data_IF_024790484687
#
_entry.id   IF_024790484687
#
_cell.length_a   1.000
_cell.length_b   1.000
_cell.length_c   1.000
_cell.angle_alpha   90.00
_cell.angle_beta   90.00
_cell.angle_gamma   90.00
#
_symmetry.space_group_name_H-M   'P 1'
#
loop_
_entity.id
_entity.type
_entity.pdbx_description
1 polymer ?
#
# COMPACT_ATOMS: atom_id res chain seq x y z
N UNK A 1 -18.65 12.98 -25.80
CA UNK A 1 -18.21 13.03 -25.06
C UNK A 1 -17.90 12.33 -24.94
N UNK A 2 -17.81 12.50 -24.45
CA UNK A 2 -16.83 12.15 -24.13
C UNK A 2 -17.00 11.70 -23.40
N UNK A 3 -16.29 11.28 -23.45
CA UNK A 3 -16.04 10.78 -22.53
C UNK A 3 -15.44 11.41 -21.83
N UNK A 4 -15.18 10.66 -21.63
CA UNK A 4 -14.99 10.88 -20.33
C UNK A 4 -13.79 10.45 -20.19
N UNK A 5 -12.78 11.65 -20.44
CA UNK A 5 -11.54 11.23 -19.91
C UNK A 5 -11.29 11.67 -18.57
N UNK A 6 -10.28 10.34 -17.55
CA UNK A 6 -10.36 11.05 -16.44
C UNK A 6 -9.30 11.79 -16.12
N UNK A 7 -9.18 12.82 -15.38
CA UNK A 7 -7.89 13.58 -15.29
C UNK A 7 -7.13 12.92 -14.10
N UNK A 8 -6.09 12.42 -14.35
CA UNK A 8 -5.28 12.04 -13.27
C UNK A 8 -4.90 13.05 -12.18
N UNK A 9 -5.00 14.28 -12.39
CA UNK A 9 -4.43 15.09 -11.49
C UNK A 9 -5.47 15.69 -11.02
N UNK A 10 -7.11 15.44 -11.67
CA UNK A 10 -8.30 15.59 -10.32
C UNK A 10 -8.14 14.00 -9.27
N UNK A 11 -8.16 12.93 -9.99
CA UNK A 11 -8.19 11.58 -9.46
C UNK A 11 -7.08 12.02 -7.90
N UNK A 12 -5.68 12.09 -8.16
CA UNK A 12 -4.95 12.20 -7.21
C UNK A 12 -5.35 13.35 -6.23
N UNK A 13 -6.10 14.19 -6.58
CA UNK A 13 -6.60 15.48 -5.97
C UNK A 13 -7.81 14.52 -4.99
N UNK A 14 -8.80 13.85 -5.60
CA UNK A 14 -9.97 13.51 -5.00
C UNK A 14 -9.17 12.46 -3.52
N UNK A 15 -8.69 11.40 -4.53
CA UNK A 15 -7.68 10.48 -3.29
C UNK A 15 -7.01 11.11 -2.08
N UNK A 16 -6.34 12.37 -1.95
CA UNK A 16 -5.79 12.93 -1.37
C UNK A 16 -6.70 13.47 -0.30
N UNK A 17 -8.06 13.54 0.05
CA UNK A 17 -9.12 13.18 0.60
C UNK A 17 -9.28 12.17 1.56
N UNK A 18 -8.95 10.66 0.54
CA UNK A 18 -9.40 9.94 1.38
C UNK A 18 -9.16 9.42 2.24
N UNK A 19 -9.73 8.63 3.45
CA UNK A 19 -8.95 8.98 4.52
C UNK A 19 -8.16 7.21 4.32
N UNK A 20 -7.38 6.90 5.01
CA UNK A 20 -6.21 5.94 4.78
C UNK A 20 -7.42 4.77 4.98
N UNK A 21 -7.75 4.29 5.60
CA UNK A 21 -8.95 3.16 6.36
C UNK A 21 -9.56 2.62 4.65
N UNK A 22 -9.55 3.67 3.77
CA UNK A 22 -10.40 3.49 3.06
C UNK A 22 -9.54 2.50 1.49
N UNK A 23 -8.72 3.17 1.43
CA UNK A 23 -7.54 2.07 0.40
C UNK A 23 -7.17 0.81 1.88
N UNK A 24 -7.11 0.70 2.27
CA UNK A 24 -7.20 -0.73 3.06
C UNK A 24 -7.98 -1.16 2.47
N UNK A 25 -9.20 -0.62 2.93
CA UNK A 25 -10.23 -1.54 2.68
C UNK A 25 -10.70 -1.73 0.84
N UNK A 26 -9.66 -1.08 -0.22
CA UNK A 26 -9.45 -1.32 -0.87
C UNK A 26 -8.75 -2.59 -1.60
N UNK A 27 -7.70 -2.23 -0.89
CA UNK A 27 -6.48 -3.16 -0.88
C UNK A 27 -6.93 -5.03 -0.42
N UNK A 28 -8.02 -4.87 0.69
CA UNK A 28 -8.67 -5.76 1.14
C UNK A 28 -9.27 -6.66 -0.14
N UNK A 29 -9.96 -5.87 -0.89
CA UNK A 29 -11.03 -6.69 -1.84
C UNK A 29 -9.95 -7.36 -3.29
N UNK A 30 -8.61 -6.68 -2.83
CA UNK A 30 -7.84 -7.56 -4.08
C UNK A 30 -6.90 -8.49 -3.64
N UNK A 31 -7.03 -9.09 -2.18
CA UNK A 31 -6.23 -9.97 -1.95
C UNK A 31 -6.53 -10.91 -2.39
N UNK A 32 -5.27 -11.68 -2.66
CA UNK A 32 -5.38 -13.26 -3.79
C UNK A 32 -5.62 -14.02 -2.06
N UNK A 33 -6.70 -14.70 -2.37
CA UNK A 33 -7.08 -15.69 -1.66
C UNK A 33 -6.37 -17.06 -1.20
N UNK A 34 -6.53 -17.42 -2.46
CA UNK A 34 -5.87 -18.44 -3.06
C UNK A 34 -4.18 -18.37 -2.14
N UNK A 35 -3.41 -17.66 -2.34
CA UNK A 35 -2.09 -16.96 -2.43
C UNK A 35 -2.08 -16.99 -1.01
N UNK A 36 -3.21 -16.24 -0.09
CA UNK A 36 -2.83 -16.15 0.98
C UNK A 36 -3.38 -17.40 2.09
N UNK A 37 -3.37 -18.02 1.34
CA UNK A 37 -3.68 -19.08 2.65
C UNK A 37 -2.52 -19.57 2.74
N UNK A 38 -2.50 -19.84 4.59
CA UNK A 38 -1.65 -20.38 4.90
C UNK A 38 -0.53 -18.99 5.01
N UNK A 39 -0.75 -18.02 4.96
CA UNK A 39 0.26 -17.16 5.18
C UNK A 39 -0.27 -16.11 6.80
N UNK A 40 0.91 -15.35 7.27
CA UNK A 40 0.95 -14.38 8.23
C UNK A 40 1.77 -13.77 8.15
N UNK A 41 1.20 -12.40 7.90
CA UNK A 41 2.11 -11.30 7.43
C UNK A 41 1.35 -10.17 8.24
N UNK A 42 2.54 -9.80 9.59
CA UNK A 42 2.46 -8.28 9.92
C UNK A 42 3.33 -7.23 9.70
N UNK A 43 2.62 -5.95 8.92
CA UNK A 43 3.50 -4.93 8.99
C UNK A 43 2.58 -3.41 9.10
N UNK A 44 3.61 -2.86 9.35
CA UNK A 44 2.84 -1.40 9.34
C UNK A 44 3.30 -0.52 8.68
N UNK A 45 2.91 0.84 8.54
CA UNK A 45 2.49 1.66 7.61
C UNK A 45 2.77 3.24 8.60
N UNK A 46 3.44 3.89 7.98
CA UNK A 46 3.55 5.02 8.86
C UNK A 46 3.45 6.34 7.82
N UNK A 47 2.49 6.90 8.36
CA UNK A 47 2.55 8.12 7.06
C UNK A 47 3.53 9.65 7.85
N UNK A 48 4.31 9.37 7.63
CA UNK A 48 5.94 10.42 8.05
C UNK A 48 5.11 12.11 8.02
N UNK A 49 4.39 12.61 6.98
CA UNK A 49 3.86 14.08 6.99
C UNK A 49 2.60 14.07 7.76
N UNK A 50 1.69 13.22 7.93
CA UNK A 50 0.74 13.62 9.05
C UNK A 50 0.75 13.15 10.61
N UNK A 51 1.80 11.60 10.91
CA UNK A 51 2.17 11.03 12.43
C UNK A 51 0.85 9.71 12.07
N UNK A 52 0.19 9.56 10.71
CA UNK A 52 -0.54 8.32 11.08
C UNK A 52 -0.13 6.67 10.97
N UNK A 53 -0.69 6.37 11.52
CA UNK A 53 0.40 4.89 11.88
C UNK A 53 -0.98 3.66 11.75
N UNK A 54 -0.64 3.11 10.87
CA UNK A 54 -1.88 1.85 10.74
C UNK A 54 -1.07 0.30 10.81
N UNK A 55 -1.67 -0.97 11.40
CA UNK A 55 -0.69 -1.93 11.64
C UNK A 55 -1.76 -2.88 10.29
N UNK A 56 -1.33 -3.60 9.40
CA UNK A 56 -1.71 -4.72 8.64
C UNK A 56 -1.43 -6.27 9.05
N UNK A 57 -2.68 -6.66 8.54
CA UNK A 57 -2.36 -8.79 8.63
C UNK A 57 -2.81 -8.95 8.04
N UNK A 58 -2.03 -10.16 7.31
CA UNK A 58 -2.82 -10.94 6.67
C UNK A 58 -2.89 -12.11 7.37
N UNK A 59 -3.59 -12.38 7.33
CA UNK A 59 -4.18 -14.07 8.59
C UNK A 59 -5.54 -14.85 7.83
N UNK A 60 -5.47 -15.56 8.15
CA UNK A 60 -6.35 -16.37 6.91
C UNK A 60 -7.45 -15.98 5.73
N UNK A 61 -6.14 -15.73 5.13
CA UNK A 61 -6.68 -15.55 3.74
C UNK A 61 -7.43 -14.11 4.06
N UNK A 62 -7.02 -13.04 4.93
CA UNK A 62 -8.01 -11.95 5.47
C UNK A 62 -6.87 -10.32 5.58
N UNK A 63 -7.28 -9.73 4.62
CA UNK A 63 -6.28 -8.62 5.21
C UNK A 63 -6.97 -7.85 6.20
N UNK A 64 -6.63 -7.70 7.77
CA UNK A 64 -7.25 -6.70 9.07
C UNK A 64 -5.89 -5.66 8.61
N UNK A 65 -6.57 -4.64 9.19
CA UNK A 65 -6.27 -3.18 9.42
C UNK A 65 -6.85 -2.58 10.71
N UNK A 66 -6.00 -1.41 11.47
CA UNK A 66 -6.11 -1.07 12.73
C UNK A 66 -5.22 0.15 13.03
N UNK A 67 -5.69 1.64 13.80
CA UNK A 67 -4.82 2.06 13.83
C UNK A 67 -4.12 1.92 14.91
N UNK A 68 -2.80 2.34 14.81
CA UNK A 68 -1.88 2.04 15.87
C UNK A 68 -0.54 1.29 14.75
N UNK A 69 0.15 1.18 15.86
CA UNK A 69 1.36 -0.08 15.45
C UNK A 69 1.47 -1.26 16.06
N UNK A 70 1.63 -2.13 15.34
CA UNK A 70 1.99 -3.64 15.74
C UNK A 70 3.01 -3.89 16.56
N UNK A 71 3.19 -4.11 17.09
CA UNK A 71 5.39 -4.25 17.77
C UNK A 71 5.37 -5.46 17.19
N UNK A 72 4.64 -6.57 16.87
CA UNK A 72 4.83 -7.98 15.92
C UNK A 72 5.72 -7.93 14.31
N UNK A 73 5.11 -6.55 14.04
CA UNK A 73 5.54 -6.50 12.87
C UNK A 73 6.67 -6.93 11.97
N UNK A 74 7.25 -7.28 11.37
CA UNK A 74 8.57 -7.66 10.68
C UNK A 74 8.92 -6.89 9.84
N UNK A 75 7.94 -5.56 9.26
CA UNK A 75 8.57 -4.52 8.92
C UNK A 75 7.77 -3.38 8.56
N UNK A 76 8.26 -2.04 8.73
CA UNK A 76 7.60 -1.23 8.79
C UNK A 76 7.85 -0.71 7.53
N UNK A 77 6.73 0.17 6.59
CA UNK A 77 6.72 1.21 5.70
C UNK A 77 6.87 2.39 6.29
N UNK A 78 7.42 3.63 5.92
CA UNK A 78 7.49 4.50 6.29
C UNK A 78 7.59 5.74 4.86
N UNK A 79 6.54 6.53 4.51
CA UNK A 79 6.08 7.35 3.31
C UNK A 79 5.53 8.44 3.57
N UNK A 80 5.38 9.26 2.89
CA UNK A 80 4.76 10.62 2.95
C UNK A 80 3.21 9.93 1.85
N UNK A 81 1.84 10.72 2.23
CA UNK A 81 0.60 10.16 1.93
C UNK A 81 1.04 10.32 -0.41
N UNK A 82 1.88 11.30 -0.46
CA UNK A 82 1.77 11.72 -1.92
C UNK A 82 2.75 10.51 -2.09
N UNK A 83 3.93 9.80 -1.85
CA UNK A 83 4.36 9.09 -2.56
C UNK A 83 3.57 7.73 -2.66
N UNK A 84 2.49 7.34 -1.36
CA UNK A 84 1.35 6.46 -1.18
C UNK A 84 0.47 6.75 -2.68
N UNK A 85 0.43 7.55 -2.94
CA UNK A 85 -0.73 8.05 -3.56
C UNK A 85 -0.29 7.36 -5.21
N UNK A 86 1.32 8.24 -5.58
CA UNK A 86 1.72 7.88 -6.41
C UNK A 86 1.92 7.12 -6.91
N UNK A 87 2.40 5.42 -5.84
CA UNK A 87 2.50 4.13 -6.06
C UNK A 87 1.05 3.72 -6.26
N UNK A 88 -0.11 4.28 -6.03
CA UNK A 88 -1.36 3.33 -6.42
C UNK A 88 -1.71 3.57 -7.37
N UNK A 89 -1.73 5.17 -7.75
CA UNK A 89 -2.22 5.35 -9.40
C UNK A 89 -0.77 5.21 -10.27
N UNK A 90 0.01 4.63 -10.16
CA UNK A 90 0.92 4.36 -10.92
C UNK A 90 1.90 5.25 -11.87
N UNK A 91 1.81 6.75 -11.29
CA UNK A 91 2.61 7.54 -11.43
C UNK A 91 3.70 7.41 -11.46
N UNK A 92 4.50 6.73 -10.92
CA UNK A 92 5.71 6.92 -10.36
C UNK A 92 6.38 5.22 -10.37
N UNK A 93 7.37 4.94 -11.09
CA UNK A 93 7.77 3.77 -10.91
C UNK A 93 8.48 3.20 -9.36
N UNK A 94 8.48 2.10 -9.74
CA UNK A 94 8.78 1.77 -8.22
C UNK A 94 10.66 1.94 -7.94
N UNK A 95 11.10 1.70 -8.70
CA UNK A 95 12.65 2.12 -8.53
C UNK A 95 12.91 3.77 -8.11
N UNK A 96 11.97 4.49 -8.88
CA UNK A 96 12.19 6.21 -8.52
C UNK A 96 11.81 6.06 -6.94
N UNK A 97 10.23 5.17 -6.35
CA UNK A 97 10.00 5.43 -5.17
C UNK A 97 10.91 5.05 -4.28
N UNK A 98 11.56 3.97 -4.60
CA UNK A 98 12.39 3.52 -3.46
C UNK A 98 13.60 4.27 -3.18
N UNK A 99 14.11 5.01 -4.30
CA UNK A 99 15.08 5.98 -3.84
C UNK A 99 14.78 7.55 -3.75
N UNK A 100 13.98 7.62 -3.05
CA UNK A 100 13.07 9.09 -2.75
C UNK A 100 13.26 8.75 -1.14
N UNK A 101 13.71 9.92 -1.04
CA UNK A 101 13.79 10.12 0.78
C UNK A 101 12.27 10.07 1.04
N UNK A 102 11.32 10.12 0.88
CA UNK A 102 10.09 10.24 1.18
C UNK A 102 9.84 8.87 1.43
N UNK A 103 10.51 8.10 0.99
CA UNK A 103 10.00 6.15 1.51
C UNK A 103 10.87 5.47 2.20
N UNK A 104 11.06 5.30 3.10
CA UNK A 104 11.70 4.59 4.09
C UNK A 104 11.36 2.90 3.91
N UNK A 105 12.15 1.84 4.48
CA UNK A 105 11.57 0.76 4.99
C UNK A 105 12.15 0.02 5.99
N UNK A 106 11.68 -0.24 7.23
CA UNK A 106 12.14 -0.65 7.89
C UNK A 106 12.29 -2.61 8.39
N UNK A 107 12.93 -2.89 8.74
CA UNK A 107 12.77 -4.27 9.17
C UNK A 107 12.75 -5.29 7.84
N UNK A 108 12.29 -5.90 8.04
CA UNK A 108 12.46 -7.61 6.44
C UNK A 108 11.67 -6.84 5.18
N UNK A 109 12.37 -6.50 4.24
CA UNK A 109 12.30 -5.99 2.73
C UNK A 109 11.74 -7.56 2.21
N UNK A 110 12.39 -8.36 2.62
CA UNK A 110 11.24 -9.37 1.71
C UNK A 110 9.51 -9.74 2.67
N UNK A 111 9.23 -9.46 3.55
CA UNK A 111 8.34 -10.04 4.11
C UNK A 111 7.63 -8.96 3.68
N UNK A 112 8.04 -7.44 3.49
CA UNK A 112 7.08 -6.37 2.69
C UNK A 112 6.87 -6.78 1.21
N UNK A 113 7.80 -7.42 0.62
CA UNK A 113 8.16 -7.72 -0.83
C UNK A 113 6.57 -9.03 -0.73
N UNK A 114 6.52 -10.02 0.21
CA UNK A 114 5.44 -11.08 0.48
C UNK A 114 4.19 -10.47 0.13
N UNK A 115 4.24 -9.41 1.27
CA UNK A 115 3.50 -8.99 1.71
C UNK A 115 2.50 -8.28 0.27
N UNK A 116 2.90 -6.93 0.10
CA UNK A 116 2.44 -6.69 -1.32
C UNK A 116 1.96 -7.99 -2.51
N UNK A 117 2.71 -8.64 -2.65
CA UNK A 117 2.33 -9.89 -3.91
C UNK A 117 1.18 -10.39 -3.68
N UNK A 118 0.61 -10.29 -2.22
CA UNK A 118 -0.38 -11.23 -2.33
C UNK A 118 -1.61 -10.46 -3.05
N UNK A 119 -1.23 -8.98 -3.56
CA UNK A 119 -2.80 -8.05 -3.43
C UNK A 119 -2.66 -8.26 -5.18
N UNK A 120 -4.21 -8.28 -6.11
CA UNK A 120 -4.41 -7.91 -7.38
C UNK A 120 -3.47 -6.31 -7.28
N UNK A 121 -3.32 -6.61 -8.73
CA UNK A 121 -2.59 -5.10 -9.12
C UNK A 121 -3.75 -4.34 -10.29
N UNK A 122 -4.59 -3.09 -9.99
CA UNK A 122 -5.56 -2.82 -11.32
C UNK A 122 -4.45 -2.30 -11.93
N UNK A 123 -5.10 -2.75 -13.15
CA UNK A 123 -4.57 -2.36 -14.50
C UNK A 123 -3.28 -2.66 -14.71
N UNK A 124 -2.48 -3.66 -13.73
CA UNK A 124 -0.94 -4.00 -14.18
C UNK A 124 0.15 -3.04 -13.22
N UNK A 125 -0.88 -1.60 -13.28
CA UNK A 125 0.32 -0.41 -12.96
C UNK A 125 0.80 -0.51 -11.29
N UNK A 126 -0.10 -1.17 -9.68
CA UNK A 126 0.25 -1.04 -8.87
C UNK A 126 1.15 -1.93 -8.94
N UNK A 127 2.62 -1.83 -8.60
CA UNK A 127 3.69 -3.15 -9.05
C UNK A 127 4.45 -2.20 -7.85
N UNK A 128 4.12 -2.48 -6.91
CA UNK A 128 4.91 -1.26 -5.52
C UNK A 128 6.54 -2.98 -5.59
N UNK A 129 6.36 -4.18 -5.45
CA UNK A 129 7.16 -5.24 -5.66
C UNK A 129 7.49 -5.56 -7.02
N UNK A 130 8.46 -5.68 -7.28
CA UNK A 130 9.07 -5.98 -8.74
C UNK A 130 9.88 -7.44 -8.39
N UNK A 131 9.36 -8.33 -8.73
CA UNK A 131 10.48 -9.60 -8.11
C UNK A 131 11.32 -9.39 -8.97
#
# INVERSE_FOLDING_TARGET
KPEKVVDMSSTVELLRNTPMPRFFEAMAARLKADKAEGKALRVNFVLTDSGERYALEVKNSVLHHRVGSDPKATATLKLTRDIYLKMITGKAGINNTLLSDDLQIEGSKLDLASFFSLFHQPDGRFNIIVP
#
